data_IF_740993591622
#
_entry.id   IF_740993591622
#
_cell.length_a   1.000
_cell.length_b   1.000
_cell.length_c   1.000
_cell.angle_alpha   90.00
_cell.angle_beta   90.00
_cell.angle_gamma   90.00
#
_symmetry.space_group_name_H-M   'P 1'
#
loop_
_entity.id
_entity.type
_entity.pdbx_description
1 polymer ?
#
# COMPACT_ATOMS: atom_id res chain seq x y z
N UNK A 1 -19.08 1.54 -0.06
CA UNK A 1 -18.80 0.49 0.98
C UNK A 1 -18.36 -0.72 0.75
N UNK A 2 -19.35 -1.20 0.13
CA UNK A 2 -19.38 -2.60 -0.62
C UNK A 2 -17.49 -2.45 -1.41
N UNK A 3 -17.58 -1.25 -2.65
CA UNK A 3 -16.62 -1.08 -3.26
C UNK A 3 -14.67 -0.97 -2.89
N UNK A 4 -15.64 -0.90 -1.39
CA UNK A 4 -14.25 -0.10 -0.34
C UNK A 4 -13.39 -1.52 0.36
N UNK A 5 -14.30 -2.13 0.55
CA UNK A 5 -14.42 -3.80 0.96
C UNK A 5 -13.53 -4.67 -0.11
N UNK A 6 -14.40 -4.60 -1.35
CA UNK A 6 -13.47 -5.25 -2.36
C UNK A 6 -11.76 -5.48 -2.66
N UNK A 7 -11.89 -3.93 -2.32
CA UNK A 7 -10.40 -3.09 -2.50
C UNK A 7 -9.31 -3.67 -1.20
N UNK A 8 -10.10 -3.42 -0.18
CA UNK A 8 -9.44 -3.94 1.24
C UNK A 8 -9.02 -5.73 0.68
N UNK A 9 -9.90 -6.45 -0.06
CA UNK A 9 -9.77 -7.88 0.22
C UNK A 9 -8.48 -7.96 -0.64
N UNK A 10 -8.38 -7.12 -2.32
CA UNK A 10 -7.65 -6.82 -3.13
C UNK A 10 -6.34 -6.70 -2.53
N UNK A 11 -5.98 -5.80 -1.82
CA UNK A 11 -4.87 -5.20 -1.04
C UNK A 11 -4.56 -6.75 -0.58
N UNK A 12 -5.36 -7.42 0.24
CA UNK A 12 -4.88 -8.42 1.40
C UNK A 12 -4.23 -9.49 0.90
N UNK A 13 -5.01 -9.75 -0.71
CA UNK A 13 -4.60 -10.47 -1.40
C UNK A 13 -2.85 -10.75 -2.24
N UNK A 14 -2.94 -9.39 -2.53
CA UNK A 14 -1.30 -8.71 -3.15
C UNK A 14 -0.40 -8.80 -1.80
N UNK A 15 -0.36 -7.98 -0.57
CA UNK A 15 0.21 -8.12 0.75
C UNK A 15 0.61 -9.49 1.29
N UNK A 16 -0.67 -10.83 1.13
CA UNK A 16 -0.19 -12.02 1.64
C UNK A 16 0.58 -13.20 0.67
N UNK A 17 -0.01 -12.60 -0.38
CA UNK A 17 0.86 -13.31 -1.58
C UNK A 17 2.50 -12.65 -1.89
N UNK A 18 2.99 -11.17 -1.88
CA UNK A 18 4.05 -10.94 -1.38
C UNK A 18 5.01 -11.75 -0.15
N UNK A 19 4.09 -11.82 1.13
CA UNK A 19 4.77 -12.54 1.93
C UNK A 19 5.32 -13.82 1.74
N UNK A 20 4.18 -14.12 1.14
CA UNK A 20 4.16 -16.17 0.66
C UNK A 20 5.64 -16.11 -0.60
N UNK A 21 5.21 -15.49 -1.50
CA UNK A 21 6.58 -15.43 -2.37
C UNK A 21 8.05 -15.15 -1.42
N UNK A 22 8.22 -14.10 -0.41
CA UNK A 22 9.01 -13.84 0.45
C UNK A 22 9.52 -15.48 1.17
N UNK A 23 8.48 -15.73 1.77
CA UNK A 23 8.66 -17.46 2.11
C UNK A 23 9.11 -18.04 1.09
N UNK A 24 8.66 -18.61 -0.35
CA UNK A 24 9.46 -19.32 -1.03
C UNK A 24 10.60 -18.75 -1.54
N UNK A 25 11.19 -17.27 -1.42
CA UNK A 25 12.84 -17.62 -1.43
C UNK A 25 13.19 -17.41 -0.29
N UNK A 26 13.27 -17.54 0.92
CA UNK A 26 13.91 -18.09 2.09
C UNK A 26 13.97 -19.06 2.47
N UNK A 27 13.13 -19.70 1.94
CA UNK A 27 12.75 -21.34 2.78
C UNK A 27 12.18 -21.92 2.27
N UNK A 28 12.19 -22.19 0.18
CA UNK A 28 11.55 -22.79 -0.36
C UNK A 28 10.05 -23.28 -0.47
N UNK A 29 9.47 -22.63 0.19
CA UNK A 29 7.86 -22.96 1.04
C UNK A 29 7.15 -22.90 -0.29
N UNK A 30 6.21 -23.38 -0.66
CA UNK A 30 4.97 -23.34 -1.75
C UNK A 30 4.37 -22.23 -1.73
N UNK A 31 4.20 -21.67 -2.62
CA UNK A 31 3.39 -20.09 -2.07
C UNK A 31 2.18 -20.31 -1.92
N UNK A 32 1.48 -21.18 -2.21
CA UNK A 32 -0.20 -21.65 -1.77
C UNK A 32 0.11 -22.25 0.15
N UNK A 33 0.97 -22.94 -0.07
CA UNK A 33 1.12 -23.03 1.71
C UNK A 33 1.82 -21.64 2.07
N UNK A 34 2.89 -21.04 1.80
CA UNK A 34 3.11 -19.84 2.40
C UNK A 34 1.88 -18.85 3.04
N UNK A 35 1.21 -18.59 1.69
CA UNK A 35 0.18 -17.40 1.71
C UNK A 35 -0.93 -18.31 3.25
N UNK A 36 -1.47 -19.63 3.46
CA UNK A 36 -1.90 -19.55 4.39
C UNK A 36 -0.98 -19.58 5.83
N UNK A 37 0.38 -19.98 5.85
CA UNK A 37 0.96 -19.42 6.88
C UNK A 37 0.60 -17.82 7.34
N UNK A 38 1.24 -16.95 6.02
CA UNK A 38 0.72 -15.80 6.41
C UNK A 38 -0.75 -15.35 6.86
N UNK A 39 -1.40 -15.98 6.99
CA UNK A 39 -3.29 -16.04 7.11
C UNK A 39 -3.35 -16.34 8.47
N UNK A 40 -2.76 -17.37 8.75
CA UNK A 40 -2.61 -17.69 10.60
C UNK A 40 -2.00 -16.82 10.98
N UNK A 41 -0.75 -16.13 11.14
CA UNK A 41 0.11 -15.59 11.17
C UNK A 41 -0.82 -14.10 11.67
N UNK A 42 -1.31 -13.75 10.43
CA UNK A 42 -1.99 -11.98 10.41
C UNK A 42 -3.05 -12.42 11.17
N UNK A 43 -3.95 -12.93 11.27
CA UNK A 43 -5.20 -13.43 11.81
C UNK A 43 -4.36 -13.46 13.46
N UNK A 44 -3.91 -14.42 13.89
CA UNK A 44 -3.28 -14.43 15.06
C UNK A 44 -2.78 -12.88 15.21
N UNK A 45 -2.31 -12.12 15.32
CA UNK A 45 -1.42 -11.01 14.98
C UNK A 45 -2.52 -9.96 15.84
N UNK A 46 -3.82 -9.84 14.64
CA UNK A 46 -4.78 -9.33 14.82
C UNK A 46 -6.05 -9.42 16.50
N UNK A 47 -6.11 -10.55 16.20
CA UNK A 47 -6.91 -11.21 17.43
C UNK A 47 -6.81 -11.16 18.54
N UNK A 48 -5.37 -11.49 18.94
CA UNK A 48 -4.43 -11.39 19.97
C UNK A 48 -3.78 -9.77 20.21
N UNK A 49 -3.94 -9.05 19.84
CA UNK A 49 -3.22 -7.89 19.88
C UNK A 49 -4.02 -6.43 20.41
N UNK A 50 -4.29 -5.84 20.95
CA UNK A 50 -4.97 -4.74 21.04
C UNK A 50 -3.80 -3.50 20.10
N UNK A 51 -4.55 -2.28 19.30
CA UNK A 51 -4.42 -1.51 18.71
C UNK A 51 -2.89 -1.02 18.97
N UNK A 52 -2.50 -0.60 19.82
CA UNK A 52 -1.36 0.13 19.88
C UNK A 52 -0.15 -1.19 20.04
N UNK A 53 -0.47 -2.16 20.68
CA UNK A 53 0.64 -3.09 20.08
C UNK A 53 1.05 -3.49 18.56
N UNK A 54 -0.08 -3.66 17.91
CA UNK A 54 -0.07 -3.69 16.38
C UNK A 54 0.38 -2.38 15.80
N UNK A 55 0.45 -1.46 16.16
CA UNK A 55 0.92 0.28 15.75
C UNK A 55 2.09 0.02 15.78
N UNK A 56 3.11 -0.08 17.25
CA UNK A 56 4.32 -0.41 17.15
C UNK A 56 4.56 -1.64 16.59
N UNK A 57 4.25 -2.33 16.30
CA UNK A 57 4.70 -3.98 15.60
C UNK A 57 5.31 -3.60 14.20
N UNK A 58 3.96 -2.73 13.32
CA UNK A 58 4.08 -1.90 12.00
C UNK A 58 5.17 -0.91 11.94
N UNK A 59 5.57 -0.30 13.11
CA UNK A 59 6.02 1.01 13.28
C UNK A 59 7.78 0.12 12.73
N UNK A 60 8.24 -1.08 13.95
CA UNK A 60 9.05 -1.48 13.52
C UNK A 60 9.10 -2.23 11.84
N UNK A 61 8.40 -2.97 11.59
CA UNK A 61 8.41 -3.23 10.28
C UNK A 61 8.76 -2.60 9.42
N UNK A 62 8.20 -1.28 9.11
CA UNK A 62 8.63 -0.40 7.98
C UNK A 62 9.86 0.25 8.39
N UNK A 63 10.28 0.41 9.51
CA UNK A 63 11.53 1.03 9.93
C UNK A 63 12.84 0.00 9.39
N UNK A 64 12.43 -1.70 9.77
CA UNK A 64 13.35 -2.56 9.03
C UNK A 64 13.48 -2.40 7.79
N UNK A 65 12.03 -2.24 6.96
CA UNK A 65 11.98 -2.24 5.52
C UNK A 65 12.91 -1.38 4.99
N UNK A 66 12.57 0.11 5.27
CA UNK A 66 13.12 0.94 5.24
C UNK A 66 15.24 1.00 5.29
N UNK A 67 14.92 0.29 6.62
CA UNK A 67 16.77 0.00 6.95
C UNK A 67 17.48 -1.15 5.65
N UNK A 68 17.04 -2.06 5.31
CA UNK A 68 16.89 -2.86 4.00
C UNK A 68 16.97 -1.98 3.05
N UNK A 69 16.22 -1.51 2.26
CA UNK A 69 16.44 -0.88 1.36
C UNK A 69 17.35 0.04 0.87
N UNK A 70 17.31 0.98 1.93
CA UNK A 70 18.57 1.83 2.15
C UNK A 70 20.38 1.09 1.76
N UNK A 71 20.31 -0.10 2.75
CA UNK A 71 21.18 -0.83 2.43
C UNK A 71 21.78 -1.18 1.24
N UNK A 72 20.55 -1.85 0.57
CA UNK A 72 20.61 -2.73 -1.23
C UNK A 72 20.71 -0.99 -2.31
N UNK A 73 20.25 -0.05 -1.93
CA UNK A 73 20.67 1.44 -2.79
C UNK A 73 21.89 1.28 -2.94
N UNK A 74 22.67 1.69 -1.91
CA UNK A 74 24.52 1.87 -1.34
C UNK A 74 25.30 0.53 -2.12
N UNK A 75 24.61 -0.58 -2.51
CA UNK A 75 24.94 -1.63 -3.25
C UNK A 75 24.86 -1.27 -4.82
N UNK A 76 23.97 -0.75 -5.11
CA UNK A 76 23.76 -0.44 -6.52
C UNK A 76 24.48 1.14 -7.29
N UNK A 77 24.77 0.87 -8.43
CA UNK A 77 25.53 2.23 -9.32
C UNK A 77 24.16 2.63 -9.97
N UNK A 78 23.98 3.83 -9.45
CA UNK A 78 23.05 4.38 -10.03
C UNK A 78 23.29 5.69 -10.59
N UNK A 79 23.12 5.48 -11.78
CA UNK A 79 23.01 6.89 -12.89
C UNK A 79 21.68 7.88 -12.66
N UNK A 80 22.16 9.37 -11.78
CA UNK A 80 21.83 10.06 -11.16
C UNK A 80 21.11 10.92 -11.99
N UNK A 81 22.20 10.78 -13.01
CA UNK A 81 21.33 12.18 -14.19
C UNK A 81 20.61 11.62 -15.46
N UNK A 82 20.25 10.01 -15.62
CA UNK A 82 19.12 9.29 -16.22
C UNK A 82 17.89 9.53 -15.30
N UNK A 83 18.12 9.01 -13.87
CA UNK A 83 17.32 9.22 -12.85
C UNK A 83 16.09 10.53 -12.76
N UNK A 84 17.12 11.59 -12.84
CA UNK A 84 16.55 13.20 -12.47
C UNK A 84 15.90 13.91 -13.94
N UNK A 85 16.17 12.76 -15.21
CA UNK A 85 15.58 13.06 -16.30
C UNK A 85 14.34 12.62 -16.50
N UNK A 86 14.32 11.11 -15.83
CA UNK A 86 13.24 10.56 -15.99
C UNK A 86 12.05 10.92 -14.99
N UNK A 87 12.54 12.14 -13.82
CA UNK A 87 11.56 12.66 -12.90
C UNK A 87 11.03 13.65 -13.54
N UNK A 88 11.93 14.49 -14.42
CA UNK A 88 11.42 15.69 -15.36
C UNK A 88 10.74 14.84 -16.76
N UNK A 89 10.86 14.10 -16.95
CA UNK A 89 10.03 13.96 -18.80
C UNK A 89 9.79 12.31 -18.43
N UNK A 90 8.18 12.27 -18.16
CA UNK A 90 8.01 11.28 -18.18
C UNK A 90 7.24 10.51 -19.34
N UNK A 91 7.90 9.18 -19.59
CA UNK A 91 7.81 8.11 -20.22
C UNK A 91 6.56 7.27 -20.56
N UNK A 92 5.91 7.03 -21.50
CA UNK A 92 4.90 5.92 -21.60
C UNK A 92 5.41 5.01 -22.74
N UNK A 93 6.10 3.74 -22.11
CA UNK A 93 6.49 2.54 -23.10
C UNK A 93 5.46 1.79 -23.34
N UNK A 94 5.19 1.54 -24.92
CA UNK A 94 4.00 0.26 -25.43
C UNK A 94 4.18 -0.71 -24.24
N UNK A 95 3.17 -1.23 -23.75
CA UNK A 95 3.17 -2.48 -22.49
C UNK A 95 3.39 -2.53 -21.21
N UNK A 96 3.90 -0.59 -20.89
CA UNK A 96 4.06 -0.63 -19.52
C UNK A 96 2.88 -0.18 -18.60
N UNK A 97 1.69 0.17 -19.39
CA UNK A 97 0.50 0.68 -18.64
C UNK A 97 -0.25 -0.45 -17.81
N UNK A 98 0.04 -1.22 -17.52
CA UNK A 98 -0.95 -2.28 -16.95
C UNK A 98 -0.06 -2.37 -15.60
N UNK A 99 1.28 -2.20 -15.61
CA UNK A 99 2.30 -1.89 -14.53
C UNK A 99 2.20 -0.20 -14.15
N UNK A 100 1.84 0.49 -15.01
CA UNK A 100 1.93 2.05 -14.15
C UNK A 100 0.33 1.99 -13.21
N UNK A 101 -0.47 1.44 -13.80
CA UNK A 101 -1.71 1.28 -13.24
C UNK A 101 -1.47 0.87 -11.92
N UNK A 102 -1.13 -0.46 -12.13
CA UNK A 102 -0.55 -1.56 -10.60
C UNK A 102 0.00 -0.40 -9.84
N UNK A 103 1.09 0.10 -9.71
CA UNK A 103 1.78 1.33 -9.35
C UNK A 103 0.84 2.18 -9.03
N UNK A 104 0.20 2.83 -9.07
CA UNK A 104 -0.68 3.88 -8.51
C UNK A 104 -2.05 3.51 -7.79
N UNK A 105 -2.28 2.02 -7.85
CA UNK A 105 -3.19 1.84 -7.36
C UNK A 105 -2.75 1.64 -6.17
N UNK A 106 -1.24 0.77 -5.96
CA UNK A 106 -0.59 -0.03 -4.85
C UNK A 106 0.05 1.51 -3.72
N UNK A 107 0.32 2.64 -4.64
CA UNK A 107 0.76 4.08 -3.56
C UNK A 107 -0.27 4.33 -3.14
N UNK A 108 -1.78 4.61 -3.68
CA UNK A 108 -2.63 5.33 -3.26
C UNK A 108 -3.64 4.69 -3.32
N UNK A 109 -3.41 3.88 -2.11
CA UNK A 109 -4.63 2.76 -1.44
C UNK A 109 -6.42 3.32 -0.57
N UNK A 110 -7.14 3.76 -1.70
CA UNK A 110 -8.25 3.94 -1.42
C UNK A 110 -8.76 3.73 0.13
N UNK A 111 -8.72 2.39 0.81
CA UNK A 111 -9.20 1.68 1.75
C UNK A 111 -8.37 2.21 3.14
N UNK A 112 -7.08 3.04 2.98
CA UNK A 112 -5.90 3.41 3.72
C UNK A 112 -6.18 4.87 4.22
N UNK A 113 -7.94 5.22 3.44
CA UNK A 113 -7.82 6.44 4.37
C UNK A 113 -8.91 6.38 5.10
N UNK A 114 -9.61 5.21 5.35
CA UNK A 114 -10.67 5.01 5.93
C UNK A 114 -9.73 4.68 7.60
N UNK A 115 -8.50 3.55 7.57
CA UNK A 115 -8.00 3.24 8.34
C UNK A 115 -7.55 4.29 9.11
N UNK A 116 -6.45 5.25 8.20
CA UNK A 116 -6.51 6.48 8.68
C UNK A 116 -7.73 7.25 10.10
N UNK A 117 -7.98 7.68 9.12
CA UNK A 117 -9.24 8.38 10.35
C UNK A 117 -9.77 7.41 11.13
N UNK A 118 -9.84 6.53 11.46
CA UNK A 118 -9.76 5.47 12.32
C UNK A 118 -8.85 5.63 13.39
N UNK A 119 -7.91 5.46 12.93
CA UNK A 119 -6.76 5.62 13.85
C UNK A 119 -6.59 6.58 14.31
N UNK A 120 -6.90 8.03 13.88
CA UNK A 120 -6.78 8.96 14.29
C UNK A 120 -8.21 9.12 15.43
N UNK A 121 -9.48 8.96 14.97
CA UNK A 121 -10.20 8.57 16.28
C UNK A 121 -9.72 8.03 17.59
N UNK A 122 -9.07 6.56 17.06
CA UNK A 122 -8.48 5.70 18.34
C UNK A 122 -8.10 6.58 19.42
N UNK A 123 -7.01 7.60 18.68
CA UNK A 123 -6.58 8.16 19.94
C UNK A 123 -6.76 9.02 20.88
N UNK A 124 -8.16 9.18 20.98
CA UNK A 124 -9.37 10.18 21.90
C UNK A 124 -9.19 11.51 22.15
N UNK A 125 -8.28 12.61 21.69
CA UNK A 125 -8.01 13.69 21.78
C UNK A 125 -9.46 14.45 22.62
N UNK A 126 -9.26 15.69 23.13
CA UNK A 126 -9.80 16.23 22.97
C UNK A 126 -10.82 17.22 22.57
N UNK A 127 -11.74 17.27 21.58
CA UNK A 127 -11.97 18.22 20.59
C UNK A 127 -12.60 18.66 21.27
N UNK A 128 -12.85 19.40 22.39
CA UNK A 128 -13.65 20.70 22.70
C UNK A 128 -12.76 21.59 22.49
N UNK A 129 -12.00 21.62 23.01
CA UNK A 129 -10.91 22.86 22.95
C UNK A 129 -10.52 23.03 21.59
N UNK A 130 -10.43 24.32 20.99
CA UNK A 130 -10.06 24.77 20.10
C UNK A 130 -8.86 24.66 19.58
N UNK A 131 -7.92 24.93 21.02
CA UNK A 131 -6.23 25.43 20.83
C UNK A 131 -6.11 24.01 20.65
N UNK A 132 -6.19 22.69 21.34
CA UNK A 132 -5.85 21.27 21.11
C UNK A 132 -6.26 20.75 19.78
N UNK A 133 -7.37 21.03 19.10
CA UNK A 133 -7.88 20.92 17.31
C UNK A 133 -6.89 21.63 16.66
N UNK A 134 -6.69 22.95 17.14
CA UNK A 134 -5.46 23.69 16.30
C UNK A 134 -4.37 23.03 16.17
N UNK A 135 -3.82 22.51 17.26
CA UNK A 135 -2.38 21.81 17.88
C UNK A 135 -2.16 20.61 17.06
N UNK A 136 -3.33 19.73 16.91
CA UNK A 136 -3.25 18.51 16.34
C UNK A 136 -3.80 18.71 14.87
N UNK A 137 -4.22 19.57 14.05
CA UNK A 137 -4.35 19.46 12.90
C UNK A 137 -2.58 20.03 12.32
N UNK A 138 -2.10 20.55 12.90
CA UNK A 138 -0.52 20.85 12.69
C UNK A 138 0.37 19.62 12.96
N UNK A 139 0.16 18.87 13.85
CA UNK A 139 0.96 17.42 13.69
C UNK A 139 0.76 16.75 13.26
N UNK A 140 -0.84 16.61 12.87
CA UNK A 140 -1.30 15.58 11.75
C UNK A 140 -0.80 15.88 9.91
N UNK A 141 -0.86 17.43 10.02
CA UNK A 141 -0.03 18.03 9.21
C UNK A 141 1.46 17.40 8.63
N UNK A 142 1.89 17.94 9.43
CA UNK A 142 4.07 17.25 9.95
C UNK A 142 3.81 16.02 9.47
N UNK A 143 3.15 15.02 10.40
CA UNK A 143 3.30 13.53 10.77
C UNK A 143 2.88 12.78 9.19
N UNK A 144 1.70 13.26 8.64
CA UNK A 144 2.00 12.80 7.28
C UNK A 144 2.40 13.43 5.91
N UNK A 145 2.83 14.84 6.08
CA UNK A 145 4.00 15.43 5.40
C UNK A 145 5.59 13.83 5.52
N UNK A 146 5.90 13.84 6.33
CA UNK A 146 6.72 12.87 6.59
C UNK A 146 6.98 11.98 6.39
N UNK A 147 6.11 10.98 6.78
CA UNK A 147 5.36 9.87 6.48
C UNK A 147 5.60 9.54 4.90
N UNK A 148 4.83 10.69 4.13
CA UNK A 148 4.89 10.60 2.71
C UNK A 148 6.13 10.84 1.65
N UNK A 149 6.99 11.57 2.78
CA UNK A 149 8.53 11.95 2.17
C UNK A 149 9.19 10.57 2.15
N UNK A 150 8.81 9.92 3.09
CA UNK A 150 9.73 8.89 3.42
C UNK A 150 9.20 7.78 2.57
N UNK A 151 8.28 7.51 2.39
CA UNK A 151 7.26 6.53 1.58
C UNK A 151 7.58 7.03 0.12
N UNK A 152 7.73 8.16 -0.64
CA UNK A 152 8.39 8.46 -1.51
C UNK A 152 9.72 8.18 -1.87
N UNK A 153 10.45 8.25 -0.91
CA UNK A 153 11.49 8.11 -0.99
C UNK A 153 12.18 6.36 -1.33
N UNK A 154 11.72 5.69 -0.27
CA UNK A 154 11.71 4.05 -0.61
C UNK A 154 11.19 3.43 -1.85
N UNK A 155 9.92 4.16 -2.13
CA UNK A 155 9.52 3.94 -3.46
C UNK A 155 10.36 3.99 -4.75
N UNK A 156 10.80 5.35 -4.73
CA UNK A 156 12.11 5.63 -5.14
C UNK A 156 13.09 5.18 -5.69
N UNK A 157 13.36 4.68 -4.65
CA UNK A 157 14.79 3.55 -4.65
C UNK A 157 14.51 2.22 -4.88
N UNK A 158 13.26 1.39 -4.68
CA UNK A 158 12.77 0.48 -5.36
C UNK A 158 13.22 0.30 -6.79
N UNK A 159 12.54 1.78 -7.37
CA UNK A 159 12.16 1.86 -8.78
C UNK A 159 13.84 2.35 -9.27
N UNK A 160 14.62 2.79 -9.04
CA UNK A 160 16.01 2.98 -8.95
C UNK A 160 16.81 1.80 -8.88
N UNK A 161 16.89 0.99 -8.17
CA UNK A 161 17.30 -0.12 -7.99
C UNK A 161 17.06 -1.21 -9.28
N UNK A 162 15.46 -1.43 -9.75
CA UNK A 162 15.48 -1.99 -10.15
C UNK A 162 15.55 -1.67 -12.11
N UNK A 163 15.50 -0.21 -11.81
CA UNK A 163 16.15 0.04 -13.30
C UNK A 163 17.62 -0.13 -13.42
N UNK A 164 18.60 -0.17 -12.20
CA UNK A 164 20.31 -0.18 -12.37
C UNK A 164 20.40 -1.42 -12.30
N UNK A 165 19.39 -2.54 -12.44
CA UNK A 165 19.49 -3.56 -11.88
C UNK A 165 19.28 -4.58 -13.48
N UNK A 166 18.30 -4.13 -13.85
CA UNK A 166 17.69 -4.91 -14.88
C UNK A 166 17.79 -3.78 -16.09
N UNK A 167 16.54 -2.86 -16.14
CA UNK A 167 16.68 -2.15 -17.33
C UNK A 167 18.59 -1.68 -18.38
N UNK A 168 19.55 -1.21 -17.59
CA UNK A 168 20.39 -1.40 -18.17
C UNK A 168 21.05 -2.31 -18.57
N UNK A 169 20.85 -3.76 -18.12
CA UNK A 169 21.30 -4.74 -19.19
C UNK A 169 20.62 -5.35 -20.08
N UNK A 170 19.25 -4.47 -20.66
CA UNK A 170 18.58 -5.28 -21.39
C UNK A 170 17.84 -6.05 -20.68
N UNK A 171 17.43 -6.53 -19.88
CA UNK A 171 16.89 -7.35 -19.28
C UNK A 171 15.44 -7.04 -19.31
N UNK A 172 14.81 -7.10 -20.20
CA UNK A 172 13.54 -5.99 -20.13
C UNK A 172 11.82 -7.17 -20.03
N UNK A 173 12.30 -8.68 -19.70
CA UNK A 173 11.31 -9.36 -19.27
C UNK A 173 11.70 -10.11 -17.59
N UNK A 174 11.23 -9.71 -16.42
CA UNK A 174 10.68 -10.08 -15.66
C UNK A 174 9.57 -10.34 -15.21
N UNK A 175 9.37 -11.17 -15.24
CA UNK A 175 7.81 -11.80 -14.88
C UNK A 175 7.13 -12.44 -13.74
N UNK A 176 8.20 -12.59 -12.72
CA UNK A 176 8.03 -12.86 -11.82
C UNK A 176 8.90 -12.30 -10.30
N UNK A 177 8.39 -12.54 -9.19
CA UNK A 177 9.63 -11.95 -7.96
C UNK A 177 10.90 -12.64 -7.81
N UNK A 178 10.64 -13.95 -8.08
CA UNK A 178 11.67 -15.26 -7.48
C UNK A 178 12.60 -14.79 -8.52
N UNK A 179 12.42 -14.29 -9.72
CA UNK A 179 13.04 -14.71 -10.81
C UNK A 179 13.97 -13.28 -11.10
N UNK A 180 13.37 -11.82 -10.23
CA UNK A 180 13.57 -10.44 -9.60
C UNK A 180 14.65 -10.79 -8.40
N UNK A 181 14.32 -11.43 -7.67
CA UNK A 181 15.25 -12.13 -6.57
C UNK A 181 16.41 -12.89 -7.14
N UNK A 182 16.70 -13.90 -7.69
CA UNK A 182 17.65 -14.69 -8.82
C UNK A 182 18.60 -13.41 -9.26
N UNK A 183 18.07 -12.81 -10.27
CA UNK A 183 18.63 -11.97 -10.98
C UNK A 183 19.41 -10.56 -10.02
N UNK A 184 19.36 -10.81 -9.32
CA UNK A 184 20.27 -9.76 -7.99
C UNK A 184 21.28 -10.42 -7.88
N UNK A 185 21.25 -11.86 -7.65
CA UNK A 185 22.37 -12.46 -6.91
C UNK A 185 23.27 -12.59 -7.50
N UNK A 186 23.75 -12.40 -8.86
CA UNK A 186 24.76 -12.40 -9.72
C UNK A 186 25.90 -10.93 -9.76
N UNK A 187 24.24 -9.88 -8.96
CA UNK A 187 24.97 -8.70 -9.07
C UNK A 187 25.96 -8.46 -7.91
N UNK A 188 25.12 -8.43 -7.18
CA UNK A 188 24.82 -7.89 -5.56
C UNK A 188 25.37 -9.12 -4.70
N UNK A 189 25.95 -10.05 -4.92
CA UNK A 189 25.85 -11.40 -4.78
C UNK A 189 24.23 -12.40 -3.42
N UNK A 190 24.58 -13.08 -2.92
CA UNK A 190 23.96 -13.73 -2.15
C UNK A 190 23.15 -13.10 -1.02
N UNK A 191 23.51 -12.07 -0.47
CA UNK A 191 22.96 -11.45 0.22
C UNK A 191 21.82 -10.59 0.18
N UNK A 192 22.07 -9.71 -0.74
CA UNK A 192 21.35 -9.02 -1.32
C UNK A 192 19.75 -9.34 -1.92
N UNK A 193 20.10 -10.40 -2.07
CA UNK A 193 18.70 -11.58 -2.57
C UNK A 193 17.80 -12.29 -1.05
N UNK A 194 18.77 -12.20 0.00
CA UNK A 194 18.22 -12.35 1.08
C UNK A 194 17.93 -10.93 1.65
N UNK A 195 18.40 -9.97 2.02
CA UNK A 195 17.88 -8.89 2.17
C UNK A 195 16.54 -8.19 1.97
N UNK A 196 16.68 -8.77 0.38
CA UNK A 196 15.34 -8.26 -0.49
C UNK A 196 13.83 -9.15 0.37
N UNK A 197 14.13 -10.79 0.04
CA UNK A 197 13.35 -11.62 0.59
C UNK A 197 12.66 -11.42 2.19
N UNK A 198 13.62 -10.41 2.89
CA UNK A 198 13.49 -10.60 4.16
C UNK A 198 12.29 -9.12 4.01
N UNK A 199 12.86 -8.24 3.46
CA UNK A 199 12.18 -6.77 3.10
C UNK A 199 10.87 -7.06 3.08
N UNK A 200 10.81 -8.33 2.13
CA UNK A 200 8.98 -8.49 1.31
C UNK A 200 8.33 -9.57 2.18
N UNK A 201 9.28 -9.89 3.39
CA UNK A 201 8.44 -10.76 4.00
C UNK A 201 7.83 -9.99 5.16
N UNK A 202 8.57 -9.18 5.42
CA UNK A 202 8.41 -7.81 6.61
C UNK A 202 7.09 -6.92 6.28
N UNK A 203 7.59 -6.31 4.65
CA UNK A 203 6.48 -5.83 3.87
C UNK A 203 5.01 -6.47 3.99
N UNK A 204 5.09 -7.20 3.40
CA UNK A 204 3.92 -8.46 3.16
C UNK A 204 3.19 -8.77 4.49
N UNK A 205 3.79 -9.20 6.16
CA UNK A 205 3.22 -9.19 7.12
C UNK A 205 2.87 -7.49 7.79
N UNK A 206 3.32 -6.56 7.33
CA UNK A 206 2.71 -5.28 7.72
C UNK A 206 1.82 -5.07 7.23
N UNK A 207 1.92 -5.10 5.89
CA UNK A 207 0.97 -4.54 5.03
C UNK A 207 -0.54 -5.03 5.09
N UNK A 208 -0.15 -6.69 5.27
CA UNK A 208 -1.90 -7.87 5.56
C UNK A 208 -2.21 -6.84 6.79
N UNK A 209 -1.78 -6.83 7.87
CA UNK A 209 -1.94 -6.71 9.31
C UNK A 209 -2.88 -5.71 8.82
N UNK A 210 -2.29 -4.41 8.07
CA UNK A 210 -3.18 -3.32 7.59
C UNK A 210 -4.04 -3.06 6.74
N UNK A 211 -4.53 -4.30 5.93
CA UNK A 211 -5.55 -4.39 5.00
C UNK A 211 -6.36 -5.09 5.69
N UNK A 212 -6.41 -6.04 6.85
CA UNK A 212 -7.45 -6.64 7.84
C UNK A 212 -7.69 -5.95 8.64
N UNK A 213 -7.44 -4.73 9.30
CA UNK A 213 -7.58 -3.60 10.29
C UNK A 213 -8.54 -2.54 9.28
N UNK A 214 -8.14 -2.34 7.63
CA UNK A 214 -8.78 -1.42 7.03
C UNK A 214 -10.40 -2.12 6.80
N UNK A 215 -10.03 -3.50 6.17
CA UNK A 215 -11.34 -4.48 5.84
C UNK A 215 -12.13 -4.22 7.22
N UNK A 216 -11.97 -4.65 8.62
CA UNK A 216 -12.55 -4.39 10.03
C UNK A 216 -13.32 -2.89 10.02
N UNK A 217 -12.55 -2.05 9.82
CA UNK A 217 -12.80 -0.46 9.78
C UNK A 217 -14.09 0.05 9.21
N UNK A 218 -14.00 -0.34 7.54
CA UNK A 218 -14.95 -0.35 6.62
C UNK A 218 -16.77 -1.39 6.97
N UNK A 219 -15.92 -2.68 7.36
CA UNK A 219 -17.18 -3.48 7.57
C UNK A 219 -17.81 -2.63 9.17
N UNK A 220 -17.35 -2.20 10.50
CA UNK A 220 -18.14 -2.07 11.35
C UNK A 220 -18.52 -0.45 11.19
N UNK A 221 -17.67 0.02 10.57
CA UNK A 221 -18.78 1.59 9.82
C UNK A 221 -19.76 1.65 9.55
N UNK A 222 -19.84 0.56 8.58
CA UNK A 222 -21.28 0.19 8.04
C UNK A 222 -22.64 -0.43 8.42
N UNK A 223 -22.17 -0.68 10.10
CA UNK A 223 -22.90 -1.04 11.33
C UNK A 223 -22.80 0.32 12.15
N UNK A 224 -22.27 1.72 11.85
CA UNK A 224 -21.96 2.53 12.68
C UNK A 224 -21.15 2.48 14.10
N UNK A 225 -20.72 1.59 13.82
CA UNK A 225 -19.53 1.24 14.89
C UNK A 225 -18.37 1.36 15.20
N UNK A 226 -17.43 1.11 16.17
CA UNK A 226 -16.24 1.97 16.25
C UNK A 226 -15.40 0.71 15.69
N UNK A 227 -14.26 0.51 15.13
CA UNK A 227 -13.55 -0.39 14.87
C UNK A 227 -13.22 -0.53 16.77
N UNK A 228 -12.79 -1.81 16.64
CA UNK A 228 -12.08 -2.29 17.99
C UNK A 228 -12.48 -4.15 17.73
N UNK A 229 -11.24 -4.67 17.85
CA UNK A 229 -11.17 -6.23 17.60
C UNK A 229 -11.80 -6.76 18.31
N UNK A 230 -12.25 -6.37 19.78
CA UNK A 230 -13.20 -7.18 20.59
C UNK A 230 -14.52 -7.22 20.14
N UNK A 231 -15.04 -6.53 19.07
CA UNK A 231 -16.18 -6.57 18.53
C UNK A 231 -16.57 -7.18 17.84
N UNK A 232 -17.91 -8.11 17.20
CA UNK A 232 -18.30 -8.71 16.47
C UNK A 232 -17.85 -8.28 15.01
N UNK A 233 -18.86 -7.11 14.89
CA UNK A 233 -18.39 -6.31 13.53
C UNK A 233 -17.15 -6.17 12.83
N UNK A 234 -15.97 -6.04 13.81
CA UNK A 234 -15.01 -5.78 13.21
C UNK A 234 -14.13 -6.80 12.82
N UNK A 235 -14.27 -8.34 13.68
CA UNK A 235 -13.66 -9.57 13.33
C UNK A 235 -14.26 -10.04 12.24
N UNK A 236 -15.47 -9.60 11.57
CA UNK A 236 -16.43 -10.70 10.47
C UNK A 236 -15.80 -9.56 9.61
N UNK A 237 -15.14 -8.30 9.23
CA UNK A 237 -14.84 -7.49 8.91
C UNK A 237 -13.59 -8.07 8.35
N UNK A 238 -12.78 -8.02 9.25
CA UNK A 238 -11.26 -8.62 9.07
C UNK A 238 -11.28 -9.96 8.44
N UNK A 239 -12.14 -10.85 8.57
CA UNK A 239 -12.45 -12.08 8.33
C UNK A 239 -12.75 -12.13 6.98
N UNK A 240 -13.97 -11.49 6.51
CA UNK A 240 -14.73 -11.24 5.28
C UNK A 240 -13.34 -10.52 4.15
N UNK A 241 -12.62 -10.06 4.89
CA UNK A 241 -11.35 -9.03 4.02
C UNK A 241 -10.45 -10.44 3.89
N UNK A 242 -9.78 -11.15 4.90
CA UNK A 242 -8.40 -11.62 4.80
C UNK A 242 -8.78 -13.14 4.49
N UNK A 243 -10.08 -13.92 4.67
CA UNK A 243 -10.62 -15.30 4.43
C UNK A 243 -10.33 -15.48 2.62
N UNK A 244 -11.61 -14.75 1.87
CA UNK A 244 -11.46 -14.53 0.33
C UNK A 244 -9.89 -13.97 -0.26
N UNK A 245 -9.61 -13.25 0.44
CA UNK A 245 -8.13 -12.68 -0.06
C UNK A 245 -7.46 -14.17 -0.44
N UNK A 246 -6.99 -14.85 0.34
CA UNK A 246 -5.84 -16.05 0.48
C UNK A 246 -7.42 -17.48 -0.19
N UNK A 247 -8.02 -17.52 0.03
CA UNK A 247 -8.70 -18.37 -1.37
C UNK A 247 -8.77 -17.83 -2.31
N UNK A 248 -8.74 -16.82 -2.79
CA UNK A 248 -8.00 -16.42 -4.59
C UNK A 248 -6.86 -16.30 -4.60
N UNK A 249 -5.80 -16.65 -4.22
CA UNK A 249 -4.84 -16.20 -4.47
C UNK A 249 -4.60 -18.48 -4.52
N UNK A 250 -5.07 -19.34 -3.98
CA UNK A 250 -5.26 -20.73 -3.76
C UNK A 250 -5.44 -21.00 -5.57
N UNK A 251 -6.38 -19.93 -6.20
CA UNK A 251 -6.92 -19.80 -7.15
C UNK A 251 -6.14 -19.65 -8.47
N UNK A 252 -5.47 -18.99 -7.86
CA UNK A 252 -4.36 -18.18 -8.82
C UNK A 252 -3.07 -18.86 -9.54
N UNK A 253 -3.04 -18.81 -10.99
CA UNK A 253 -2.23 -19.80 -11.29
C UNK A 253 -0.64 -18.84 -11.43
N UNK A 254 -0.82 -17.77 -11.98
CA UNK A 254 0.40 -16.82 -11.75
C UNK A 254 0.37 -16.02 -10.59
N UNK A 255 0.92 -16.14 -9.78
CA UNK A 255 1.26 -14.64 -8.67
C UNK A 255 1.95 -13.65 -8.70
N UNK A 256 2.81 -13.39 -9.66
CA UNK A 256 2.95 -12.11 -10.26
C UNK A 256 1.90 -10.99 -10.78
N UNK A 257 0.67 -11.86 -11.78
CA UNK A 257 -0.25 -11.07 -12.40
C UNK A 257 -0.98 -10.91 -11.43
N UNK A 258 -1.58 -12.21 -10.75
CA UNK A 258 -2.29 -11.48 -9.46
C UNK A 258 -1.65 -10.29 -8.44
N UNK A 259 -0.82 -9.94 -8.55
CA UNK A 259 -0.39 -9.06 -7.89
C UNK A 259 -1.04 -7.97 -8.89
N UNK A 260 -0.68 -7.82 -10.09
CA UNK A 260 -0.53 -6.68 -10.63
C UNK A 260 -2.41 -6.53 -10.98
N UNK A 261 -2.79 -7.29 -11.32
CA UNK A 261 -4.45 -7.47 -11.08
C UNK A 261 -4.93 -6.69 -10.00
N UNK A 262 -4.65 -7.34 -8.97
CA UNK A 262 -5.08 -6.52 -7.51
C UNK A 262 -5.02 -5.45 -7.50
N UNK A 263 -3.37 -4.76 -7.84
CA UNK A 263 -3.35 -2.90 -7.67
C UNK A 263 -4.02 -2.74 -8.91
N UNK A 264 -4.26 -2.95 -9.85
CA UNK A 264 -5.09 -1.90 -11.19
C UNK A 264 -6.42 -1.84 -10.64
N UNK A 265 -7.17 -3.04 -9.85
CA UNK A 265 -8.42 -3.09 -9.49
C UNK A 265 -8.51 -1.49 -8.30
N UNK A 266 -7.71 -1.70 -7.91
CA UNK A 266 -7.46 -0.20 -6.80
C UNK A 266 -7.47 1.30 -7.16
N UNK A 267 -6.55 1.30 -8.40
CA UNK A 267 -6.70 2.18 -9.18
C UNK A 267 -8.09 2.80 -10.11
N UNK A 268 -8.66 1.88 -10.49
CA UNK A 268 -10.01 2.09 -10.70
C UNK A 268 -10.69 2.38 -10.09
N UNK A 269 -10.43 2.05 -8.33
CA UNK A 269 -11.75 2.43 -7.19
C UNK A 269 -11.13 4.28 -6.89
N UNK A 270 -10.03 4.35 -6.97
CA UNK A 270 -9.29 5.58 -6.82
C UNK A 270 -10.13 6.88 -6.89
N UNK A 271 -10.55 7.09 -8.30
CA UNK A 271 -11.13 8.16 -8.56
C UNK A 271 -13.06 8.46 -7.66
N UNK A 272 -13.02 7.53 -7.47
CA UNK A 272 -14.22 7.54 -6.28
C UNK A 272 -14.14 8.13 -5.06
N UNK A 273 -13.40 7.24 -4.89
CA UNK A 273 -12.57 7.85 -3.11
C UNK A 273 -12.07 9.09 -3.13
N UNK A 274 -10.98 9.41 -3.35
CA UNK A 274 -10.66 11.03 -3.90
C UNK A 274 -12.13 12.09 -3.66
N UNK A 275 -12.72 11.66 -4.97
CA UNK A 275 -13.73 13.09 -5.48
C UNK A 275 -14.90 13.06 -4.24
N UNK A 276 -15.15 11.99 -3.84
CA UNK A 276 -16.05 12.03 -2.11
C UNK A 276 -14.96 12.40 -1.24
N UNK A 277 -13.70 11.87 -1.17
CA UNK A 277 -13.14 12.94 0.30
C UNK A 277 -13.27 14.17 -0.02
N UNK A 278 -13.06 14.86 -1.84
CA UNK A 278 -13.11 16.08 -1.59
C UNK A 278 -14.21 16.95 -1.67
N UNK A 279 -15.43 16.54 -1.74
CA UNK A 279 -16.77 16.98 -1.44
C UNK A 279 -16.93 16.90 0.14
N UNK A 280 -16.54 15.92 0.73
CA UNK A 280 -17.13 15.52 2.25
C UNK A 280 -16.23 17.00 2.83
N UNK A 281 -14.66 16.80 2.66
CA UNK A 281 -13.78 17.76 3.71
C UNK A 281 -13.68 19.40 2.91
N UNK A 282 -14.71 19.68 2.00
CA UNK A 282 -14.97 21.05 0.78
C UNK A 282 -15.96 21.35 1.70
N UNK A 283 -17.28 20.74 1.85
CA UNK A 283 -18.48 21.24 2.49
C UNK A 283 -18.35 21.25 3.76
N UNK A 284 -18.80 22.87 4.09
CA UNK A 284 -18.85 23.71 5.53
C UNK A 284 -19.92 23.00 6.12
N UNK A 285 -20.91 22.15 5.72
CA UNK A 285 -22.33 21.46 6.41
C UNK A 285 -21.02 20.36 6.86
N UNK A 286 -20.20 19.75 6.61
CA UNK A 286 -19.93 18.51 7.37
C UNK A 286 -18.65 19.17 7.99
N UNK A 287 -17.64 19.71 7.56
CA UNK A 287 -16.35 20.55 8.22
C UNK A 287 -16.19 21.65 8.80
N UNK A 288 -17.09 22.52 8.89
CA UNK A 288 -17.72 23.82 9.31
C UNK A 288 -16.91 24.58 9.14
N UNK A 289 -15.60 25.34 10.49
CA UNK A 289 -14.66 26.12 9.73
C UNK A 289 -13.52 25.76 9.04
N UNK A 290 -13.42 24.64 9.37
CA UNK A 290 -12.55 23.39 8.70
C UNK A 290 -12.44 22.94 7.34
N UNK A 291 -13.25 23.49 6.90
CA UNK A 291 -13.43 23.11 5.18
C UNK A 291 -12.28 23.70 4.56
N UNK A 292 -12.14 22.65 3.35
CA UNK A 292 -10.78 23.06 2.49
C UNK A 292 -10.94 24.67 1.57
N UNK A 293 -10.58 25.38 2.27
CA UNK A 293 -10.11 27.09 1.28
C UNK A 293 -10.34 26.62 0.04
N UNK A 294 -10.79 28.06 -0.89
CA UNK A 294 -10.62 27.67 -2.07
C UNK A 294 -9.66 27.57 -3.18
N UNK A 295 -8.56 27.68 -2.38
CA UNK A 295 -7.31 27.61 -3.04
C UNK A 295 -6.97 26.11 -3.13
N UNK A 296 -6.88 25.43 -1.88
CA UNK A 296 -6.82 24.15 -1.71
C UNK A 296 -7.95 22.85 -2.28
N UNK A 297 -9.23 23.40 -2.22
CA UNK A 297 -10.16 23.03 -2.96
C UNK A 297 -9.79 23.00 -4.80
N UNK A 298 -9.00 24.14 -5.25
CA UNK A 298 -8.73 23.97 -6.78
C UNK A 298 -7.54 22.55 -6.85
N UNK A 299 -6.58 22.85 -6.19
CA UNK A 299 -5.18 22.02 -6.15
C UNK A 299 -6.06 20.31 -5.83
N UNK A 300 -6.51 20.10 -5.03
CA UNK A 300 -7.22 18.96 -4.86
C UNK A 300 -7.82 18.09 -6.14
N UNK A 301 -8.98 19.24 -6.24
CA UNK A 301 -9.54 19.00 -7.96
C UNK A 301 -8.71 18.96 -9.12
N UNK A 302 -7.88 19.91 -9.53
CA UNK A 302 -6.70 19.39 -10.49
C UNK A 302 -6.22 17.52 -9.98
N UNK A 303 -5.77 17.54 -9.11
CA UNK A 303 -5.24 16.39 -8.66
C UNK A 303 -6.22 14.91 -9.15
N UNK A 304 -7.37 15.56 -8.29
CA UNK A 304 -8.15 14.40 -9.25
C UNK A 304 -8.29 14.12 -10.34
N UNK A 305 -8.44 15.24 -11.01
CA UNK A 305 -9.05 15.08 -12.56
C UNK A 305 -7.59 14.64 -13.22
N UNK A 306 -6.12 15.12 -13.21
CA UNK A 306 -5.30 13.98 -13.36
C UNK A 306 -5.06 12.94 -12.80
N UNK A 307 -5.43 12.28 -11.99
CA UNK A 307 -5.11 10.89 -11.49
C UNK A 307 -6.27 10.28 -12.20
N UNK A 308 -7.31 10.62 -12.30
CA UNK A 308 -8.69 10.06 -13.19
C UNK A 308 -8.22 10.18 -14.55
N UNK A 309 -7.82 11.18 -15.11
CA UNK A 309 -7.25 10.92 -16.53
C UNK A 309 -6.58 9.71 -16.89
N UNK A 310 -5.56 9.63 -16.32
CA UNK A 310 -4.58 8.98 -15.78
C UNK A 310 -5.21 7.29 -15.78
N UNK A 311 -6.00 7.39 -14.83
CA UNK A 311 -6.38 6.17 -14.79
C UNK A 311 -7.10 5.36 -16.31
N UNK A 312 -8.50 6.84 -16.74
CA UNK A 312 -9.38 6.32 -18.23
C UNK A 312 -8.14 6.05 -18.87
N UNK A 313 -7.03 6.73 -19.18
CA UNK A 313 -6.15 6.74 -20.41
C UNK A 313 -5.43 4.98 -20.09
N UNK A 314 -5.29 4.62 -19.28
CA UNK A 314 -4.51 3.26 -18.25
C UNK A 314 -5.74 2.47 -18.67
N UNK A 315 -6.77 2.48 -18.55
CA UNK A 315 -7.85 1.58 -18.75
C UNK A 315 -8.70 1.32 -20.10
N UNK A 316 -8.67 2.38 -20.77
CA UNK A 316 -8.54 2.49 -22.52
C UNK A 316 -6.93 1.91 -23.51
N UNK A 317 -6.16 1.91 -22.78
CA UNK A 317 -4.85 1.69 -23.55
C UNK A 317 -4.36 0.43 -23.25
N UNK A 318 -4.93 -0.10 -21.76
CA UNK A 318 -4.04 -1.25 -21.35
C UNK A 318 -4.77 -2.54 -21.71
N UNK A 319 -6.14 -2.21 -22.65
CA UNK A 319 -6.68 -3.61 -23.16
C UNK A 319 -6.88 -3.23 -24.43
#
# INVERSE_FOLDING_TARGET
MERDLAAAIATAMAEILGGAIALQMLFHIPIKVGSMLILVVVLFCEFTNAYKRIEKLIMLFVSLIGFCFLIEICMVKIDWGAAATGWVKPVFPSHAMPVIMSVLGAVVMPHNLFLHSEIIQSRKWNLKEEAVIQRQLKFEFKDTLFSMIIGWAINSAMILMAAATFYQRGENRVDDLTTAGNMLTPLLGNEATVIFAIALLLAGLSSSITAGMAGGTIFSGIFNKPYGIATKETRQGVLITMIPAALIILLIRSPFQGLIYSQMLLAVQLPITIFTQIYLTSSKKVMGKYANSTGLKMVLWAIAIVVTALNIGLFVTGF
#
